data_IF_484426921446
#
_entry.id   IF_484426921446
#
_cell.length_a   1.000
_cell.length_b   1.000
_cell.length_c   1.000
_cell.angle_alpha   90.00
_cell.angle_beta   90.00
_cell.angle_gamma   90.00
#
_symmetry.space_group_name_H-M   'P 1'
#
loop_
_entity.id
_entity.type
_entity.pdbx_description
1 polymer ?
#
# COMPACT_ATOMS: atom_id res chain seq x y z
N UNK A 1 12.72 2.24 -8.17
CA UNK A 1 12.54 1.33 -7.02
C UNK A 1 11.71 2.22 -6.06
N UNK A 2 10.82 2.22 -5.94
CA UNK A 2 10.22 3.51 -4.48
C UNK A 2 9.45 2.20 -3.74
N UNK A 3 9.75 2.32 -2.21
CA UNK A 3 8.95 2.09 -1.33
C UNK A 3 7.82 2.88 -0.25
N UNK A 4 6.35 2.09 -1.06
CA UNK A 4 5.21 2.79 -0.84
C UNK A 4 4.43 2.10 0.82
N UNK A 5 4.24 2.85 1.41
CA UNK A 5 3.89 2.92 2.85
C UNK A 5 2.41 3.11 3.22
N UNK A 6 1.28 1.91 3.38
CA UNK A 6 -0.09 2.88 3.25
C UNK A 6 -0.55 2.18 4.70
N UNK A 7 -0.10 3.19 5.83
CA UNK A 7 -0.48 2.96 7.13
C UNK A 7 -1.73 3.76 7.52
N UNK A 8 -1.58 3.73 8.98
CA UNK A 8 -3.13 4.13 9.94
C UNK A 8 -3.11 5.80 9.63
N UNK A 9 -1.63 6.26 10.29
CA UNK A 9 -1.51 7.79 10.24
C UNK A 9 -1.00 8.50 8.70
N UNK A 10 -0.32 8.32 7.72
CA UNK A 10 0.30 8.49 6.51
C UNK A 10 0.02 7.31 5.13
N UNK A 11 0.07 7.68 4.25
CA UNK A 11 -0.39 6.93 3.44
C UNK A 11 0.55 7.88 1.73
N UNK A 12 1.09 7.34 0.87
CA UNK A 12 1.53 8.15 -0.29
C UNK A 12 -0.11 8.92 -0.92
N UNK A 13 -0.07 9.41 -1.95
CA UNK A 13 -0.80 9.80 -2.46
C UNK A 13 -1.27 8.95 -3.51
N UNK A 14 -2.75 9.12 -4.09
CA UNK A 14 -3.44 7.79 -4.92
C UNK A 14 -2.55 7.84 -6.17
N UNK A 15 -2.26 9.21 -6.80
CA UNK A 15 -1.68 8.98 -8.07
C UNK A 15 0.07 8.27 -8.32
N UNK A 16 0.77 8.22 -6.89
CA UNK A 16 1.78 7.61 -6.57
C UNK A 16 1.70 6.25 -6.69
N UNK A 17 0.60 5.31 -5.80
CA UNK A 17 -0.06 4.23 -5.76
C UNK A 17 -0.64 3.62 -7.38
N UNK A 18 -1.19 4.56 -8.13
CA UNK A 18 -1.86 3.93 -9.27
C UNK A 18 -0.27 4.05 -10.35
N UNK A 19 0.42 4.54 -10.38
CA UNK A 19 1.90 4.86 -10.93
C UNK A 19 2.68 3.55 -10.91
N UNK A 20 2.88 3.40 -9.34
CA UNK A 20 4.02 1.81 -8.91
C UNK A 20 3.75 0.25 -9.96
N UNK A 21 4.81 0.07 -9.98
CA UNK A 21 5.09 -1.20 -11.25
C UNK A 21 6.01 -2.00 -11.03
N UNK A 22 6.38 -2.92 -11.34
CA UNK A 22 7.33 -4.05 -11.44
C UNK A 22 8.41 -3.82 -10.31
N UNK A 23 9.07 -2.53 -10.33
CA UNK A 23 10.31 -2.63 -9.71
C UNK A 23 9.64 -1.81 -8.08
N UNK A 24 8.51 -1.65 -8.04
CA UNK A 24 8.67 -0.92 -6.39
C UNK A 24 7.52 -1.93 -5.94
N UNK A 25 7.48 -1.83 -4.12
CA UNK A 25 7.38 -2.43 -3.70
C UNK A 25 6.23 -1.84 -2.93
N UNK A 26 5.16 -2.09 -2.44
CA UNK A 26 3.79 -1.59 -1.72
C UNK A 26 3.19 -2.03 -0.17
N UNK A 27 3.71 -1.69 0.86
CA UNK A 27 3.75 -2.02 1.84
C UNK A 27 2.00 -1.60 2.89
N UNK A 28 1.52 -2.61 2.67
CA UNK A 28 0.15 -2.45 3.26
C UNK A 28 -0.10 -2.55 4.72
N UNK A 29 -0.38 -1.84 5.82
CA UNK A 29 -0.17 -1.78 7.40
C UNK A 29 -2.00 -2.45 7.67
N UNK A 30 -2.66 -3.41 8.39
CA UNK A 30 -3.99 -3.58 8.76
C UNK A 30 -4.49 -3.10 9.17
N UNK A 31 -3.68 -1.77 10.11
CA UNK A 31 -4.33 -0.81 10.43
C UNK A 31 -5.19 0.51 9.96
N UNK A 32 -3.96 0.37 8.49
CA UNK A 32 -4.43 1.39 7.63
C UNK A 32 -6.22 1.16 7.30
N UNK A 33 -6.58 -0.36 7.45
CA UNK A 33 -8.26 -0.46 6.84
C UNK A 33 -9.17 0.24 7.90
N UNK A 34 -8.99 0.92 8.89
CA UNK A 34 -9.25 2.00 9.95
C UNK A 34 -9.68 3.63 9.31
N UNK A 35 -8.89 3.85 8.08
CA UNK A 35 -8.75 5.13 7.86
C UNK A 35 -10.46 5.28 6.84
N UNK A 36 -10.95 6.26 6.93
CA UNK A 36 -12.17 6.50 6.03
C UNK A 36 -11.70 6.32 4.74
N UNK A 37 -10.51 7.17 4.08
CA UNK A 37 -10.47 6.91 2.60
C UNK A 37 -9.77 5.25 2.38
N UNK A 38 -9.66 4.43 3.04
CA UNK A 38 -9.11 3.18 2.97
C UNK A 38 -9.68 2.47 1.47
N UNK A 39 -11.00 2.21 1.30
CA UNK A 39 -11.83 2.09 0.05
C UNK A 39 -10.60 2.55 -1.03
N UNK A 40 -10.33 3.70 -1.32
CA UNK A 40 -9.50 4.24 -2.00
C UNK A 40 -8.87 3.83 -2.29
N UNK A 41 -7.72 4.06 -0.96
CA UNK A 41 -6.31 3.76 -1.02
C UNK A 41 -5.95 2.27 -1.46
N UNK A 42 -7.20 1.07 -0.78
CA UNK A 42 -7.21 -0.43 -1.08
C UNK A 42 -7.05 -0.73 -3.03
N UNK A 43 -8.23 -0.01 -3.81
CA UNK A 43 -8.68 -0.26 -5.18
C UNK A 43 -6.89 0.97 -5.90
N UNK A 44 -6.69 1.73 -5.33
CA UNK A 44 -5.01 2.31 -5.84
C UNK A 44 -4.21 1.36 -5.50
N UNK A 45 -4.41 0.11 -4.80
CA UNK A 45 -3.30 -0.46 -4.42
C UNK A 45 -3.41 -1.74 -5.31
N UNK A 46 -4.27 -2.35 -5.57
CA UNK A 46 -5.16 -3.46 -6.77
C UNK A 46 -4.64 -2.87 -7.99
N UNK A 47 -4.55 -1.69 -8.43
CA UNK A 47 -3.94 -1.01 -9.51
C UNK A 47 -2.22 -1.60 -9.44
N UNK A 48 -1.70 -0.98 -8.72
CA UNK A 48 -0.61 -1.16 -8.21
C UNK A 48 0.10 -2.39 -9.08
N UNK A 49 -0.77 -3.29 -8.19
CA UNK A 49 -0.77 -5.34 -8.34
C UNK A 49 -0.62 -5.78 -9.59
N UNK A 50 -1.72 -5.00 -10.38
CA UNK A 50 -1.69 -5.53 -11.45
C UNK A 50 -0.88 -5.21 -12.89
N UNK A 51 -0.11 -3.75 -12.75
CA UNK A 51 0.77 -3.06 -13.17
C UNK A 51 2.10 -3.88 -12.73
N UNK A 52 2.11 -4.83 -11.67
CA UNK A 52 2.98 -5.58 -11.14
C UNK A 52 4.13 -5.57 -9.83
N UNK A 53 3.63 -4.42 -9.32
CA UNK A 53 4.41 -3.77 -7.98
C UNK A 53 3.68 -5.34 -7.29
N UNK A 54 4.90 -5.09 -6.27
CA UNK A 54 4.90 -6.10 -5.13
C UNK A 54 4.11 -5.57 -4.20
N UNK A 55 3.29 -6.68 -3.44
CA UNK A 55 1.97 -5.66 -2.67
C UNK A 55 2.31 -6.80 -1.27
N UNK A 56 2.45 -6.17 -0.22
CA UNK A 56 3.01 -7.19 0.91
C UNK A 56 1.49 -6.18 2.22
N UNK A 57 0.97 -7.13 2.61
CA UNK A 57 0.00 -7.08 3.82
C UNK A 57 0.72 -7.49 4.73
N UNK A 58 0.90 -6.37 5.65
CA UNK A 58 1.96 -7.04 6.79
C UNK A 58 1.20 -6.74 7.69
N UNK A 59 0.68 -7.97 8.79
CA UNK A 59 0.70 -8.13 10.40
C UNK A 59 1.69 -7.49 10.93
N UNK A 60 1.29 -6.57 11.98
CA UNK A 60 2.84 -6.31 12.94
C UNK A 60 3.59 -7.18 13.13
N UNK A 61 4.73 -7.27 12.65
CA UNK A 61 5.63 -8.11 14.08
C UNK A 61 5.99 -8.39 14.63
N UNK A 62 5.26 -9.79 15.20
CA UNK A 62 5.53 -10.19 16.47
C UNK A 62 7.30 -9.70 16.92
N UNK A 63 7.24 -8.67 17.91
CA UNK A 63 8.31 -8.06 18.56
C UNK A 63 8.63 -9.63 19.12
N UNK A 64 9.84 -10.66 18.63
CA UNK A 64 10.40 -11.56 19.42
C UNK A 64 11.38 -10.76 20.42
#
# INVERSE_FOLDING_TARGET
>A
MTRLVVGPGASPALGDLRQAGPEDDVFVRPEAAERKDFPKLWEAVGVALVRGARVYVINREEST
#
